data_IF_703005928003
#
_entry.id   IF_703005928003
#
_cell.length_a   1.000
_cell.length_b   1.000
_cell.length_c   1.000
_cell.angle_alpha   90.00
_cell.angle_beta   90.00
_cell.angle_gamma   90.00
#
_symmetry.space_group_name_H-M   'P 1'
#
loop_
_entity.id
_entity.type
_entity.pdbx_description
1 polymer ?
#
# COMPACT_ATOMS: atom_id res chain seq x y z
N UNK A 1 13.46 12.32 -20.06
CA UNK A 1 13.37 10.58 -20.27
C UNK A 1 13.66 10.67 -22.12
N UNK A 2 14.55 9.61 -22.38
CA UNK A 2 15.12 9.44 -23.14
C UNK A 2 14.85 7.61 -24.02
N UNK A 3 14.71 7.97 -25.41
CA UNK A 3 14.22 6.78 -26.27
C UNK A 3 15.41 6.29 -26.91
N UNK A 4 15.35 5.07 -26.81
CA UNK A 4 16.53 4.11 -26.84
C UNK A 4 15.77 2.61 -27.69
N UNK A 5 16.63 2.37 -29.10
CA UNK A 5 16.27 1.39 -29.51
C UNK A 5 16.89 -0.27 -28.41
N UNK A 6 15.92 -0.73 -28.49
CA UNK A 6 16.29 -2.23 -28.03
C UNK A 6 17.55 -3.08 -28.42
N UNK A 7 18.09 -2.88 -29.74
CA UNK A 7 19.15 -3.41 -30.29
C UNK A 7 20.34 -2.54 -29.47
N UNK A 8 20.34 -1.29 -29.67
CA UNK A 8 21.36 -0.01 -28.74
C UNK A 8 21.32 -0.15 -27.22
N UNK A 9 19.99 -0.56 -27.04
CA UNK A 9 20.23 -0.37 -25.31
C UNK A 9 20.45 -1.67 -24.95
N UNK A 10 20.43 -3.17 -25.53
CA UNK A 10 21.58 -4.58 -25.40
C UNK A 10 23.03 -4.64 -24.84
N UNK A 11 23.84 -3.79 -25.53
CA UNK A 11 25.03 -2.79 -25.72
C UNK A 11 25.48 -2.63 -24.47
N UNK A 12 24.56 -1.25 -24.02
CA UNK A 12 24.97 -0.62 -23.15
C UNK A 12 24.23 -0.53 -21.62
N UNK A 13 23.58 -1.64 -21.70
CA UNK A 13 22.52 -2.23 -20.36
C UNK A 13 23.15 -1.61 -19.25
N UNK A 14 24.53 -2.26 -18.71
CA UNK A 14 24.84 -1.79 -17.51
C UNK A 14 25.05 -0.43 -16.90
N UNK A 15 25.21 0.24 -17.91
CA UNK A 15 25.40 2.03 -18.24
C UNK A 15 23.88 2.15 -17.87
N UNK A 16 22.99 2.19 -18.67
CA UNK A 16 22.00 2.40 -18.21
C UNK A 16 21.31 2.63 -17.19
N UNK A 17 21.63 1.04 -16.89
CA UNK A 17 20.84 0.74 -15.37
C UNK A 17 21.74 1.62 -14.11
N UNK A 18 22.81 1.63 -14.58
CA UNK A 18 23.26 2.38 -13.08
C UNK A 18 23.19 4.23 -13.30
N UNK A 19 22.99 4.64 -14.70
CA UNK A 19 21.84 5.75 -15.03
C UNK A 19 20.54 6.12 -13.96
N UNK A 20 19.72 5.14 -14.60
CA UNK A 20 18.57 4.88 -13.74
C UNK A 20 18.60 4.87 -12.79
N UNK A 21 19.32 3.99 -11.55
CA UNK A 21 19.80 3.56 -10.15
C UNK A 21 19.90 5.12 -9.78
N UNK A 22 20.87 5.49 -10.29
CA UNK A 22 21.97 6.83 -9.38
C UNK A 22 21.10 8.29 -9.47
N UNK A 23 20.82 8.22 -10.94
CA UNK A 23 20.26 9.50 -11.51
C UNK A 23 18.63 10.05 -11.48
N UNK A 24 17.88 8.39 -11.38
CA UNK A 24 16.66 8.43 -11.84
C UNK A 24 16.17 8.99 -13.05
N UNK A 25 17.24 8.33 -13.68
CA UNK A 25 16.95 8.58 -15.36
C UNK A 25 16.03 7.56 -15.79
N UNK A 26 15.20 7.88 -16.80
CA UNK A 26 14.28 6.79 -17.92
C UNK A 26 14.77 6.80 -19.25
N UNK A 27 14.60 5.56 -19.66
CA UNK A 27 14.70 5.28 -20.92
C UNK A 27 13.59 4.38 -21.31
N UNK A 28 12.63 4.80 -22.21
CA UNK A 28 11.91 3.96 -23.36
C UNK A 28 12.49 3.34 -24.25
N UNK A 29 12.47 2.04 -24.01
CA UNK A 29 13.28 1.08 -25.04
C UNK A 29 12.50 0.97 -26.33
N UNK A 30 12.84 0.69 -27.51
CA UNK A 30 11.66 0.53 -28.16
C UNK A 30 12.29 -0.65 -29.48
N UNK A 31 11.04 -0.97 -30.07
CA UNK A 31 11.11 -1.78 -30.71
C UNK A 31 10.39 -1.30 -32.26
N UNK A 32 11.21 -1.81 -33.47
CA UNK A 32 11.00 -0.94 -34.73
C UNK A 32 9.83 0.57 -34.74
N UNK A 33 10.22 1.27 -34.11
CA UNK A 33 10.36 2.69 -33.62
C UNK A 33 9.09 2.78 -32.76
N UNK A 34 8.60 1.69 -31.93
CA UNK A 34 7.18 1.73 -30.85
C UNK A 34 7.92 1.54 -30.16
N UNK A 35 7.47 1.92 -29.05
CA UNK A 35 7.87 1.80 -27.61
C UNK A 35 7.61 0.26 -27.16
N UNK A 36 8.34 -0.10 -26.22
CA UNK A 36 8.06 -1.49 -25.91
C UNK A 36 8.31 -1.90 -23.89
N UNK A 37 9.13 -1.18 -23.22
CA UNK A 37 9.58 -1.22 -22.30
C UNK A 37 9.92 0.28 -21.49
N UNK A 38 10.20 0.08 -20.46
CA UNK A 38 10.84 1.21 -19.89
C UNK A 38 12.00 0.78 -18.71
N UNK A 39 12.90 1.54 -18.77
CA UNK A 39 13.94 0.83 -17.76
C UNK A 39 13.96 2.35 -16.59
N UNK A 40 13.74 1.95 -15.61
CA UNK A 40 13.41 2.71 -14.45
C UNK A 40 14.72 2.19 -13.25
N UNK A 41 14.01 2.91 -12.22
CA UNK A 41 15.33 2.54 -10.63
C UNK A 41 13.99 2.13 -10.27
N UNK A 42 14.75 1.01 -9.63
CA UNK A 42 13.93 -0.09 -8.65
C UNK A 42 13.16 0.59 -7.44
N UNK A 43 14.09 1.55 -6.63
CA UNK A 43 13.32 2.13 -5.77
C UNK A 43 12.40 3.65 -6.30
N UNK A 44 12.49 3.72 -7.45
CA UNK A 44 10.79 4.45 -7.81
C UNK A 44 10.16 3.62 -8.30
N UNK A 45 10.34 2.69 -9.15
CA UNK A 45 9.30 1.62 -9.39
C UNK A 45 8.52 1.50 -8.22
N UNK A 46 9.03 1.02 -6.76
CA UNK A 46 8.69 0.21 -5.69
C UNK A 46 7.79 1.74 -4.80
N UNK A 47 8.36 3.08 -5.27
CA UNK A 47 7.54 4.20 -4.45
C UNK A 47 6.35 4.48 -5.04
N UNK A 48 6.30 4.20 -6.41
CA UNK A 48 5.15 4.30 -7.74
C UNK A 48 3.76 3.61 -6.99
N UNK A 49 4.64 2.32 -6.79
CA UNK A 49 3.64 1.31 -5.95
C UNK A 49 2.86 1.28 -4.98
N UNK A 50 3.84 1.86 -4.11
CA UNK A 50 3.47 2.11 -2.85
C UNK A 50 2.50 3.58 -2.71
N UNK A 51 2.65 4.70 -3.73
CA UNK A 51 1.82 6.09 -4.10
C UNK A 51 0.60 5.33 -4.48
N UNK A 52 0.43 4.58 -5.35
CA UNK A 52 -0.81 4.14 -5.87
C UNK A 52 -1.63 3.09 -4.85
N UNK A 53 -0.44 2.30 -3.83
CA UNK A 53 -1.59 1.91 -2.69
C UNK A 53 -2.15 2.71 -2.15
N UNK A 54 -1.55 4.00 -1.35
CA UNK A 54 -2.18 4.83 -1.02
C UNK A 54 -3.12 5.69 -0.93
N UNK A 55 -2.77 5.93 -2.50
CA UNK A 55 -4.32 6.18 -3.43
C UNK A 55 -5.70 5.86 -3.25
N UNK A 56 -5.28 4.16 -3.13
CA UNK A 56 -6.34 3.65 -3.15
C UNK A 56 -7.13 3.18 -1.99
N UNK A 57 -6.78 3.48 -0.60
CA UNK A 57 -6.31 3.27 0.61
C UNK A 57 -7.11 5.05 0.70
N UNK A 58 -6.77 6.03 0.28
CA UNK A 58 -7.51 7.54 0.44
C UNK A 58 -8.44 7.30 -0.25
N UNK A 59 -8.85 6.70 -1.16
CA UNK A 59 -10.13 6.73 -1.60
C UNK A 59 -11.29 5.81 -1.10
N UNK A 60 -10.01 4.60 -0.33
CA UNK A 60 -12.00 4.00 0.59
C UNK A 60 -12.07 5.02 1.81
N UNK A 61 -11.09 5.48 2.53
CA UNK A 61 -11.22 6.32 3.64
C UNK A 61 -12.36 7.73 3.34
N UNK A 62 -12.04 8.77 2.27
CA UNK A 62 -13.23 9.15 1.54
C UNK A 62 -14.67 8.38 1.68
N UNK A 63 -14.18 6.96 0.80
CA UNK A 63 -15.90 6.44 1.21
C UNK A 63 -16.19 6.09 2.35
N UNK A 64 -15.75 6.04 3.15
CA UNK A 64 -16.08 5.58 4.65
C UNK A 64 -16.30 6.70 5.10
N UNK A 65 -15.66 7.71 5.44
CA UNK A 65 -16.00 9.12 5.34
C UNK A 65 -17.59 9.74 4.72
N UNK A 66 -17.68 9.22 3.67
CA UNK A 66 -19.21 9.95 2.93
C UNK A 66 -20.36 8.90 3.66
N UNK A 67 -20.10 7.05 4.04
CA UNK A 67 -21.35 6.42 4.62
C UNK A 67 -20.95 6.92 6.13
N UNK A 68 -20.12 7.69 6.66
CA UNK A 68 -20.41 8.30 8.18
C UNK A 68 -19.80 6.83 9.10
N UNK A 69 -18.83 6.10 8.48
CA UNK A 69 -18.13 5.06 8.86
C UNK A 69 -16.99 5.70 9.46
N UNK A 70 -16.84 6.52 10.78
CA UNK A 70 -15.90 7.35 11.22
C UNK A 70 -15.72 7.08 12.45
N UNK A 71 -14.44 7.53 13.39
CA UNK A 71 -14.45 7.35 14.71
C UNK A 71 -13.85 8.38 14.74
N UNK A 72 -14.65 9.40 15.64
CA UNK A 72 -13.50 10.25 16.44
C UNK A 72 -12.23 9.97 17.11
N UNK A 73 -11.69 10.92 17.90
CA UNK A 73 -10.54 10.86 18.85
C UNK A 73 -10.76 10.13 20.14
N UNK A 74 -12.15 10.82 20.97
CA UNK A 74 -12.49 10.70 22.25
C UNK A 74 -12.88 9.03 21.94
N UNK A 75 -13.68 8.44 21.15
CA UNK A 75 -14.31 7.18 21.10
C UNK A 75 -13.57 6.40 20.66
N UNK A 76 -12.35 6.34 20.17
CA UNK A 76 -11.30 5.85 19.59
C UNK A 76 -10.66 5.49 21.03
N UNK A 77 -10.39 6.51 21.73
CA UNK A 77 -9.86 6.55 22.76
C UNK A 77 -10.60 5.61 24.09
N UNK A 78 -12.02 5.32 23.59
CA UNK A 78 -12.63 4.74 24.63
C UNK A 78 -12.59 3.26 23.83
N UNK A 79 -12.51 2.89 23.40
CA UNK A 79 -12.30 1.62 22.13
C UNK A 79 -11.46 1.06 23.07
N UNK A 80 -10.25 1.91 22.58
CA UNK A 80 -8.65 1.16 22.76
C UNK A 80 -8.37 1.30 24.68
N UNK A 81 -9.08 2.00 24.92
CA UNK A 81 -9.15 1.54 26.73
C UNK A 81 -10.24 0.53 27.15
N UNK A 82 -10.76 0.36 26.49
CA UNK A 82 -11.68 -0.96 26.25
C UNK A 82 -11.32 -2.25 26.26
N UNK A 83 -10.59 -2.16 24.92
CA UNK A 83 -9.90 -3.65 24.32
C UNK A 83 -8.61 -3.61 25.91
N UNK A 84 -7.96 -2.89 26.30
CA UNK A 84 -6.67 -2.97 27.52
C UNK A 84 -7.46 -3.63 28.76
N UNK A 85 -8.65 -3.39 29.02
CA UNK A 85 -9.30 -3.42 30.35
C UNK A 85 -9.85 -5.43 30.06
N UNK A 86 -10.05 -5.40 28.64
CA UNK A 86 -10.68 -6.94 29.06
C UNK A 86 -9.31 -7.49 28.88
N UNK A 87 -8.08 -7.28 28.48
CA UNK A 87 -6.98 -7.65 28.46
C UNK A 87 -6.53 -7.99 30.07
N UNK A 88 -6.75 -7.13 30.77
CA UNK A 88 -6.20 -7.28 31.83
C UNK A 88 -7.01 -8.01 32.99
N UNK A 89 -8.42 -7.56 32.53
CA UNK A 89 -9.46 -9.18 33.42
C UNK A 89 -9.13 -10.40 33.17
N UNK A 90 -8.60 -10.85 31.82
CA UNK A 90 -8.64 -11.97 31.82
C UNK A 90 -7.00 -12.74 32.49
N UNK A 91 -5.80 -11.57 31.89
CA UNK A 91 -4.34 -11.53 32.83
C UNK A 91 -4.78 -11.92 34.51
N UNK A 92 -5.97 -11.17 35.32
CA UNK A 92 -5.46 -11.41 36.80
C UNK A 92 -6.75 -12.56 37.42
N UNK A 93 -7.41 -13.12 36.40
CA UNK A 93 -7.93 -14.64 36.54
C UNK A 93 -9.27 -14.54 37.25
N UNK A 94 -9.99 -12.97 37.60
CA UNK A 94 -11.40 -12.67 38.09
C UNK A 94 -12.47 -13.08 37.52
N UNK A 95 -12.54 -12.71 36.08
CA UNK A 95 -13.51 -13.00 35.46
C UNK A 95 -13.52 -14.18 33.99
N UNK A 96 -14.26 -15.37 33.94
CA UNK A 96 -14.47 -15.82 32.54
C UNK A 96 -14.86 -14.59 31.41
N UNK A 97 -14.03 -15.23 30.65
CA UNK A 97 -13.60 -14.37 29.43
C UNK A 97 -15.16 -14.41 28.78
N UNK A 98 -15.65 -13.39 28.41
CA UNK A 98 -17.29 -13.53 27.01
C UNK A 98 -16.35 -14.22 26.07
N UNK A 99 -17.04 -15.10 25.24
CA UNK A 99 -17.33 -15.54 24.04
C UNK A 99 -17.33 -14.55 22.77
N UNK A 100 -16.22 -13.97 22.30
CA UNK A 100 -16.51 -12.97 21.13
C UNK A 100 -16.60 -13.92 19.89
N UNK A 101 -18.05 -14.33 19.28
CA UNK A 101 -18.49 -14.50 18.48
C UNK A 101 -19.78 -13.94 17.32
N UNK A 102 -18.89 -13.49 16.66
CA UNK A 102 -20.00 -12.58 15.80
C UNK A 102 -21.17 -12.95 15.53
N UNK A 103 -22.20 -12.91 15.94
CA UNK A 103 -23.25 -13.25 15.68
C UNK A 103 -23.74 -12.79 14.18
N UNK A 104 -24.06 -13.58 13.71
CA UNK A 104 -24.49 -13.64 12.30
C UNK A 104 -26.00 -13.84 12.81
N UNK A 105 -27.09 -13.20 12.02
CA UNK A 105 -28.00 -12.98 12.43
C UNK A 105 -28.25 -14.18 11.36
N UNK A 106 -29.63 -15.15 12.23
CA UNK A 106 -30.01 -16.40 10.94
C UNK A 106 -31.13 -15.88 10.62
N UNK A 107 -30.93 -16.05 8.95
CA UNK A 107 -32.60 -15.36 8.20
C UNK A 107 -33.40 -15.85 8.63
N UNK A 108 -34.72 -15.19 8.33
CA UNK A 108 -35.91 -15.39 7.44
C UNK A 108 -36.54 -14.39 7.36
#
# INVERSE_FOLDING_TARGET
METIPISEARDRLPELADRAAREHDHFTLTRNGRPHAVIVSVAEWESLQETLELLADLVEATSAEARGDVTTEEEMAAIMANRLGRASVCATGRATCPDDGPTREPGS
#
